data_IF_419920466368
#
_entry.id   IF_419920466368
#
_cell.length_a   1.000
_cell.length_b   1.000
_cell.length_c   1.000
_cell.angle_alpha   90.00
_cell.angle_beta   90.00
_cell.angle_gamma   90.00
#
_symmetry.space_group_name_H-M   'P 1'
#
loop_
_entity.id
_entity.type
_entity.pdbx_description
1 polymer ?
#
# COMPACT_ATOMS: atom_id res chain seq x y z
N UNK A 1 -4.51 -19.83 -5.78
CA UNK A 1 -4.32 -18.67 -4.81
C UNK A 1 -4.41 -17.76 -5.65
N UNK A 2 -5.39 -16.89 -5.79
CA UNK A 2 -5.83 -15.73 -7.04
C UNK A 2 -5.79 -14.41 -6.11
N UNK A 3 -4.51 -13.66 -6.62
CA UNK A 3 -4.68 -12.17 -6.01
C UNK A 3 -5.77 -11.21 -6.13
N UNK A 4 -5.73 -10.81 -5.15
CA UNK A 4 -6.93 -10.46 -4.49
C UNK A 4 -7.25 -9.22 -5.37
N UNK A 5 -6.67 -8.20 -6.26
CA UNK A 5 -6.36 -7.16 -7.03
C UNK A 5 -6.59 -7.92 -8.68
N UNK A 6 -6.58 -9.29 -8.74
CA UNK A 6 -7.52 -9.87 -9.81
C UNK A 6 -8.39 -11.02 -9.74
N UNK A 7 -8.90 -11.17 -8.84
CA UNK A 7 -9.96 -11.44 -8.55
C UNK A 7 -11.28 -10.92 -9.11
N UNK A 8 -12.30 -11.54 -10.08
CA UNK A 8 -13.24 -10.93 -11.23
C UNK A 8 -14.21 -10.98 -10.12
N UNK A 9 -14.29 -11.33 -8.89
CA UNK A 9 -15.89 -11.25 -8.44
C UNK A 9 -16.17 -10.11 -7.51
N UNK A 10 -15.08 -9.28 -7.59
CA UNK A 10 -15.16 -7.96 -6.80
C UNK A 10 -15.12 -6.78 -8.65
N UNK A 11 -14.96 -7.02 -9.24
CA UNK A 11 -15.46 -6.32 -10.62
C UNK A 11 -16.32 -5.48 -10.94
N UNK A 12 -16.90 -4.54 -10.76
CA UNK A 12 -17.62 -3.37 -10.83
C UNK A 12 -17.75 -2.83 -12.36
N UNK A 13 -18.18 -1.56 -12.88
CA UNK A 13 -18.30 -1.65 -14.45
C UNK A 13 -16.86 -0.39 -14.51
N UNK A 14 -16.28 -0.49 -13.47
CA UNK A 14 -15.07 0.42 -13.40
C UNK A 14 -13.60 -0.18 -14.20
N UNK A 15 -13.81 -1.71 -14.29
CA UNK A 15 -13.21 -2.41 -14.84
C UNK A 15 -12.23 -2.44 -15.78
N UNK A 16 -13.01 -1.93 -16.79
CA UNK A 16 -12.11 -1.46 -17.91
C UNK A 16 -12.01 0.02 -18.09
N UNK A 17 -10.90 0.92 -18.55
CA UNK A 17 -10.30 1.92 -18.64
C UNK A 17 -9.84 2.46 -19.78
N UNK A 18 -9.83 3.79 -20.16
CA UNK A 18 -8.82 4.09 -21.39
C UNK A 18 -7.58 4.93 -20.57
N UNK A 19 -6.55 4.92 -21.41
CA UNK A 19 -5.50 5.61 -20.76
C UNK A 19 -4.40 6.38 -22.10
N UNK A 20 -4.27 7.77 -22.32
CA UNK A 20 -3.15 7.55 -23.93
C UNK A 20 -1.72 6.63 -23.50
N UNK A 21 -1.54 6.81 -24.52
CA UNK A 21 -0.18 5.91 -25.06
C UNK A 21 0.99 7.47 -24.19
N UNK A 22 2.27 6.96 -23.11
CA UNK A 22 3.55 8.05 -23.47
C UNK A 22 3.98 8.38 -24.07
N UNK A 23 3.75 7.12 -25.10
CA UNK A 23 4.83 7.34 -26.07
C UNK A 23 4.10 8.03 -27.70
N UNK A 24 3.16 7.85 -27.54
CA UNK A 24 2.56 8.42 -29.05
C UNK A 24 0.91 9.05 -28.90
N UNK A 25 0.48 8.72 -27.87
CA UNK A 25 -0.76 9.51 -27.15
C UNK A 25 -1.93 9.24 -27.85
N UNK A 26 -2.18 7.73 -28.64
CA UNK A 26 -3.28 6.82 -28.93
C UNK A 26 -3.72 6.22 -27.59
N UNK A 27 -4.84 5.99 -27.56
CA UNK A 27 -6.08 5.51 -26.46
C UNK A 27 -5.88 3.83 -26.57
N UNK A 28 -5.23 3.62 -25.30
CA UNK A 28 -5.02 2.21 -25.10
C UNK A 28 -6.32 2.07 -24.28
N UNK A 29 -6.81 0.82 -24.61
CA UNK A 29 -7.64 0.24 -23.43
C UNK A 29 -7.20 -0.81 -22.29
N UNK A 30 -7.58 -0.46 -20.95
CA UNK A 30 -6.58 -0.76 -19.75
C UNK A 30 -7.79 -1.86 -19.24
N UNK A 31 -7.72 -3.08 -18.96
CA UNK A 31 -8.81 -4.06 -17.81
C UNK A 31 -7.74 -3.72 -16.75
N UNK A 32 -8.52 -3.55 -15.13
CA UNK A 32 -7.66 -2.99 -14.39
C UNK A 32 -6.74 -4.32 -13.29
N UNK A 33 -7.15 -5.69 -13.92
CA UNK A 33 -5.62 -6.84 -14.13
C UNK A 33 -4.81 -6.97 -14.97
N UNK A 34 -4.82 -5.72 -16.01
CA UNK A 34 -3.98 -5.75 -17.03
C UNK A 34 -2.26 -5.14 -16.03
N UNK A 35 -1.54 -5.74 -15.87
CA UNK A 35 0.09 -5.56 -15.92
C UNK A 35 0.51 -4.58 -16.54
N UNK A 36 0.34 -4.56 -17.97
CA UNK A 36 1.27 -4.05 -19.08
C UNK A 36 0.11 -4.37 -20.34
N UNK A 37 -0.43 -3.53 -21.07
CA UNK A 37 -1.05 -3.35 -22.44
C UNK A 37 -0.35 -3.24 -23.07
N UNK A 38 0.37 -3.78 -25.11
CA UNK A 38 0.70 -2.62 -25.66
C UNK A 38 -0.28 -2.19 -26.66
N UNK A 39 0.76 -1.21 -27.07
CA UNK A 39 0.02 0.09 -27.68
C UNK A 39 -0.46 -0.55 -28.51
N UNK A 40 -1.36 -0.21 -29.33
CA UNK A 40 -2.58 -0.52 -30.41
C UNK A 40 -1.42 -0.17 -31.97
N UNK A 41 -1.07 1.52 -31.57
CA UNK A 41 -0.60 2.18 -32.80
C UNK A 41 0.98 2.03 -32.97
N UNK A 42 1.78 2.36 -31.72
CA UNK A 42 3.15 2.16 -31.44
C UNK A 42 4.34 0.94 -31.57
N UNK A 43 3.27 0.03 -30.98
CA UNK A 43 3.92 -1.33 -30.70
C UNK A 43 4.72 -1.41 -28.91
N UNK A 44 4.48 -0.21 -28.52
CA UNK A 44 5.44 -0.12 -27.21
C UNK A 44 4.44 -0.66 -26.06
N UNK A 45 5.25 -1.22 -24.68
CA UNK A 45 4.67 -1.81 -23.59
C UNK A 45 4.24 -1.03 -22.93
N UNK A 46 2.64 -0.29 -22.40
CA UNK A 46 2.79 0.96 -21.59
C UNK A 46 2.18 -0.04 -20.39
N UNK A 47 2.53 0.30 -18.89
CA UNK A 47 1.75 -0.06 -17.85
C UNK A 47 0.56 0.25 -17.92
N UNK A 48 0.18 -0.15 -16.86
CA UNK A 48 -0.94 -0.07 -16.69
C UNK A 48 -1.12 1.67 -15.46
N UNK A 49 -1.44 2.45 -15.84
CA UNK A 49 -1.70 3.97 -14.97
C UNK A 49 -2.55 3.88 -13.77
N UNK A 50 -3.77 2.97 -13.79
CA UNK A 50 -4.17 3.06 -12.60
C UNK A 50 -3.69 1.84 -11.44
N UNK A 51 -2.67 0.73 -12.32
CA UNK A 51 -2.39 -0.14 -11.56
C UNK A 51 -1.59 0.23 -10.19
N UNK A 52 -2.19 0.62 -9.19
CA UNK A 52 -1.88 0.47 -7.97
C UNK A 52 -1.01 -0.50 -7.43
N UNK A 53 0.38 -0.49 -7.44
CA UNK A 53 1.28 -1.08 -6.59
C UNK A 53 1.88 -0.87 -5.47
N UNK A 54 0.69 -0.58 -4.33
CA UNK A 54 1.01 -0.18 -3.20
C UNK A 54 0.87 -1.17 -2.31
N UNK A 55 0.14 -2.15 -3.02
CA UNK A 55 0.36 -3.79 -2.52
C UNK A 55 1.60 -4.23 -2.53
N UNK A 56 2.07 -4.34 -3.85
CA UNK A 56 3.93 -4.77 -4.15
C UNK A 56 4.79 -3.93 -3.29
N UNK A 57 4.71 -2.94 -2.72
CA UNK A 57 5.84 -2.42 -1.54
C UNK A 57 5.77 -3.30 -0.66
N UNK A 58 4.46 -3.96 -0.38
CA UNK A 58 4.50 -5.23 1.04
C UNK A 58 4.34 -6.34 1.02
N UNK A 59 4.10 -6.78 -0.46
CA UNK A 59 3.99 -7.96 -0.68
C UNK A 59 5.40 -9.06 -0.65
N UNK A 60 5.01 -10.80 -0.19
CA UNK A 60 6.15 -10.99 -0.34
C UNK A 60 6.70 -11.66 -1.56
N UNK A 61 5.44 -11.50 -3.01
CA UNK A 61 5.74 -12.15 -4.22
C UNK A 61 5.62 -11.00 -4.92
N UNK A 62 5.87 -9.46 -4.69
CA UNK A 62 6.30 -8.81 -5.00
C UNK A 62 7.12 -8.48 -6.29
N UNK A 63 8.46 -9.42 -6.25
CA UNK A 63 9.30 -9.60 -7.28
C UNK A 63 9.05 -10.31 -8.57
N UNK A 64 7.50 -11.56 -8.49
CA UNK A 64 7.08 -11.79 -9.63
C UNK A 64 5.82 -11.26 -10.07
N UNK A 65 5.46 -10.34 -9.35
CA UNK A 65 4.52 -9.07 -10.25
C UNK A 65 4.79 -7.74 -10.62
N UNK A 66 6.13 -7.29 -9.93
CA UNK A 66 6.87 -6.12 -10.86
C UNK A 66 7.86 -6.91 -11.99
N UNK A 67 8.25 -7.97 -12.15
CA UNK A 67 9.00 -8.45 -12.68
C UNK A 67 9.39 -7.45 -14.54
N UNK A 68 10.17 -6.89 -14.89
CA UNK A 68 10.16 -6.36 -15.70
C UNK A 68 10.10 -4.79 -15.99
N UNK A 69 9.33 -4.19 -14.70
CA UNK A 69 9.47 -2.78 -14.69
C UNK A 69 10.79 -1.98 -14.37
N UNK A 70 11.40 -0.83 -15.15
CA UNK A 70 12.03 0.11 -14.65
C UNK A 70 12.56 0.56 -13.13
N UNK A 71 14.06 -0.20 -12.41
CA UNK A 71 13.89 0.39 -11.17
C UNK A 71 13.22 1.68 -10.60
N UNK A 72 13.39 2.83 -11.62
CA UNK A 72 12.70 4.10 -11.30
C UNK A 72 11.40 4.39 -10.99
N UNK A 73 10.60 3.48 -11.94
CA UNK A 73 9.00 3.76 -11.45
C UNK A 73 8.53 2.82 -10.26
N UNK A 74 9.33 1.68 -9.58
CA UNK A 74 9.50 0.66 -8.60
C UNK A 74 9.91 1.56 -7.56
N UNK A 75 10.87 2.04 -7.26
CA UNK A 75 11.49 3.14 -5.95
C UNK A 75 9.90 4.25 -5.42
N UNK A 76 10.22 4.91 -7.06
CA UNK A 76 8.80 5.79 -6.66
C UNK A 76 7.47 5.36 -5.92
N UNK A 77 7.26 4.29 -5.87
CA UNK A 77 5.48 3.94 -5.68
C UNK A 77 5.64 2.99 -4.03
N UNK A 78 6.90 2.32 -3.44
CA UNK A 78 6.69 1.40 -2.30
C UNK A 78 6.84 2.89 -1.28
N UNK A 79 7.75 3.35 -1.35
CA UNK A 79 7.61 4.84 -0.73
C UNK A 79 6.76 5.42 -0.18
N UNK A 80 5.88 5.76 -0.96
CA UNK A 80 4.72 6.91 -1.43
C UNK A 80 3.54 6.31 -0.46
N UNK A 81 3.15 5.49 0.03
CA UNK A 81 2.14 4.54 0.54
C UNK A 81 2.73 5.05 2.45
N UNK A 82 4.09 4.60 2.72
CA UNK A 82 4.18 4.99 3.72
C UNK A 82 4.64 6.50 4.42
N UNK A 83 4.73 7.37 3.54
CA UNK A 83 4.72 8.67 3.15
C UNK A 83 3.38 9.38 3.04
N UNK A 84 2.76 8.83 2.23
CA UNK A 84 1.04 9.21 2.27
C UNK A 84 0.18 9.01 3.86
N UNK A 85 0.82 7.88 4.64
CA UNK A 85 0.04 7.70 6.04
C UNK A 85 0.78 8.56 7.09
N UNK A 86 1.84 8.98 6.84
CA UNK A 86 2.22 9.47 7.71
C UNK A 86 2.18 10.89 7.65
N UNK A 87 1.61 11.38 6.30
CA UNK A 87 1.44 12.65 6.23
C UNK A 87 -0.39 12.55 6.84
N UNK A 88 -0.76 11.80 6.58
CA UNK A 88 -2.31 11.73 6.31
C UNK A 88 -2.52 11.61 8.06
N UNK A 89 -1.25 10.59 8.89
CA UNK A 89 -1.42 10.69 10.31
C UNK A 89 -0.90 12.10 11.29
N UNK A 90 0.10 13.14 10.62
CA UNK A 90 0.50 14.22 11.01
C UNK A 90 -0.79 15.24 11.10
N UNK A 91 -1.77 15.17 9.89
CA UNK A 91 -2.76 15.95 9.61
C UNK A 91 -3.77 15.67 10.91
N UNK A 92 -4.36 14.11 10.80
CA UNK A 92 -5.17 13.54 11.85
C UNK A 92 -4.82 14.33 13.54
N UNK A 93 -3.95 14.16 13.82
CA UNK A 93 -3.31 14.30 15.05
C UNK A 93 -3.05 15.88 14.91
N UNK A 94 -2.94 16.60 14.00
CA UNK A 94 -2.64 18.00 14.55
C UNK A 94 -1.73 18.59 15.15
N UNK A 95 -2.10 19.48 16.33
CA UNK A 95 -1.08 19.80 17.38
C UNK A 95 -1.07 18.93 18.63
N UNK A 96 -1.33 17.47 19.04
CA UNK A 96 -1.16 16.62 19.88
C UNK A 96 -0.04 16.21 19.48
N UNK A 97 1.74 16.98 19.96
CA UNK A 97 2.57 16.45 19.62
C UNK A 97 3.43 15.37 20.67
N UNK A 98 2.56 15.16 22.10
CA UNK A 98 2.48 13.94 22.46
C UNK A 98 2.60 12.59 22.09
N UNK A 99 1.55 12.74 21.25
CA UNK A 99 0.33 12.04 20.36
C UNK A 99 1.62 11.07 19.31
N UNK A 100 1.68 12.26 18.17
CA UNK A 100 2.46 12.22 17.35
C UNK A 100 3.88 11.40 17.80
N UNK A 101 4.04 12.02 18.67
CA UNK A 101 5.61 11.51 19.28
C UNK A 101 5.80 10.01 19.87
N UNK A 102 4.72 9.39 20.39
CA UNK A 102 4.67 8.18 20.73
C UNK A 102 4.40 7.45 19.86
N UNK A 103 3.14 8.30 18.58
CA UNK A 103 2.99 6.80 17.19
C UNK A 103 4.72 6.71 16.44
N UNK A 104 5.24 8.09 15.99
CA UNK A 104 6.54 7.73 15.63
C UNK A 104 7.62 7.11 16.25
N UNK A 105 7.62 6.94 17.84
CA UNK A 105 8.59 6.39 18.14
C UNK A 105 7.97 4.65 18.12
N UNK A 106 7.11 4.04 18.22
CA UNK A 106 6.51 3.04 17.78
C UNK A 106 6.76 2.45 16.49
N UNK A 107 6.86 3.54 15.51
CA UNK A 107 7.17 3.18 13.97
C UNK A 107 8.11 2.63 13.82
N UNK A 108 9.38 3.60 14.34
CA UNK A 108 10.60 3.63 14.09
C UNK A 108 11.17 2.32 15.20
N UNK A 109 10.49 2.14 15.89
CA UNK A 109 10.69 0.42 16.46
C UNK A 109 10.15 -0.77 15.97
N UNK A 110 8.74 -0.61 15.30
CA UNK A 110 8.77 -1.37 14.43
C UNK A 110 9.35 -1.91 13.40
N UNK A 111 9.80 -0.47 12.35
CA UNK A 111 10.43 -0.66 11.50
C UNK A 111 11.69 -1.11 11.53
N UNK A 112 13.00 -0.89 12.43
CA UNK A 112 13.65 -1.44 13.05
C UNK A 112 13.66 -2.99 13.12
N UNK A 113 12.74 -3.55 13.46
CA UNK A 113 12.80 -4.82 13.83
C UNK A 113 12.11 -5.47 12.86
N UNK A 114 11.47 -5.30 11.49
CA UNK A 114 10.98 -5.76 10.14
C UNK A 114 12.61 -5.74 9.27
N UNK A 115 13.36 -4.75 9.95
CA UNK A 115 14.79 -4.59 9.00
C UNK A 115 15.60 -5.50 9.46
N UNK A 116 15.84 -5.95 10.74
CA UNK A 116 16.84 -7.02 11.16
C UNK A 116 15.75 -8.55 10.97
N UNK A 117 14.54 -8.46 10.70
CA UNK A 117 14.30 -9.87 10.79
C UNK A 117 14.09 -10.04 8.83
N UNK A 118 14.31 -9.02 8.32
CA UNK A 118 14.94 -9.31 6.87
C UNK A 118 12.79 -9.50 5.82
N UNK A 119 11.96 -9.20 7.30
CA UNK A 119 10.38 -9.32 6.57
C UNK A 119 10.26 -7.87 6.57
N UNK A 120 9.36 -8.14 5.41
CA UNK A 120 7.96 -6.47 4.51
C UNK A 120 7.59 -6.06 5.43
N UNK A 121 7.54 -4.97 5.43
CA UNK A 121 7.72 -3.72 6.88
C UNK A 121 5.41 -3.74 6.82
N UNK A 122 5.48 -3.88 5.92
CA UNK A 122 3.81 -4.22 5.18
C UNK A 122 2.35 -3.65 6.31
N UNK A 123 1.68 -4.56 6.40
CA UNK A 123 0.48 -4.13 7.25
C UNK A 123 1.13 -3.79 8.58
N UNK A 124 2.21 -4.91 9.36
CA UNK A 124 2.46 -4.68 10.72
C UNK A 124 3.10 -2.75 10.91
N UNK A 125 3.90 -2.29 9.61
CA UNK A 125 4.10 -0.57 9.88
C UNK A 125 2.87 0.19 9.69
N UNK A 126 2.05 -0.06 9.03
CA UNK A 126 0.80 0.63 9.02
C UNK A 126 0.09 0.75 10.07
N UNK A 127 0.21 -0.54 10.43
CA UNK A 127 -0.82 -1.10 12.16
C UNK A 127 0.09 -0.09 12.58
N UNK A 128 1.38 -0.08 12.89
CA UNK A 128 2.23 0.78 14.09
C UNK A 128 1.54 2.58 13.73
N UNK A 129 1.72 2.81 12.73
CA UNK A 129 1.14 4.23 12.89
C UNK A 129 -0.20 4.49 12.90
N UNK A 130 -1.67 3.16 13.22
CA UNK A 130 -2.51 3.99 13.21
C UNK A 130 -3.39 3.57 14.23
N UNK A 131 -2.04 2.74 15.25
CA UNK A 131 -2.81 2.30 16.46
C UNK A 131 -2.92 3.13 17.55
N UNK A 132 -2.49 3.84 18.01
CA UNK A 132 -3.40 5.21 18.94
C UNK A 132 -4.43 6.02 18.46
N UNK A 133 -4.50 5.60 16.93
CA UNK A 133 -5.72 6.27 16.07
C UNK A 133 -7.11 5.31 17.03
N UNK A 134 -8.27 6.33 17.05
CA UNK A 134 -9.51 5.86 17.07
C UNK A 134 -10.20 5.25 15.53
N UNK A 135 -11.30 4.71 15.86
CA UNK A 135 -12.03 4.24 14.63
C UNK A 135 -12.11 5.23 13.84
N UNK A 136 -12.90 6.55 14.18
CA UNK A 136 -12.48 7.56 12.84
C UNK A 136 -11.83 8.05 12.29
N UNK A 137 -11.09 8.43 13.10
CA UNK A 137 -9.30 8.43 12.74
C UNK A 137 -8.41 8.04 12.19
N UNK A 138 -8.81 6.46 12.05
CA UNK A 138 -8.39 5.45 10.52
C UNK A 138 -8.94 5.44 9.67
N UNK A 139 -10.45 5.08 9.89
CA UNK A 139 -10.35 5.29 8.10
C UNK A 139 -10.46 6.78 7.71
N UNK A 140 -10.40 8.00 8.39
CA UNK A 140 -9.79 8.81 7.99
C UNK A 140 -8.12 8.86 7.41
N UNK A 141 -7.44 8.01 7.70
CA UNK A 141 -6.47 7.93 6.85
C UNK A 141 -6.15 7.11 5.81
N UNK A 142 -7.29 6.10 6.08
CA UNK A 142 -7.20 4.92 4.97
C UNK A 142 -8.02 5.73 3.38
N UNK A 143 -8.74 6.67 3.51
CA UNK A 143 -9.04 7.78 2.61
C UNK A 143 -8.41 8.78 1.76
N UNK A 144 -7.78 9.42 3.20
CA UNK A 144 -6.54 10.44 2.82
C UNK A 144 -5.55 9.55 1.98
N UNK A 145 -4.84 8.21 2.19
CA UNK A 145 -3.45 7.86 1.85
C UNK A 145 -4.34 6.61 1.03
N UNK A 146 -5.62 6.92 0.37
CA UNK A 146 -5.53 5.55 -0.45
C UNK A 146 -5.38 4.37 -0.14
N UNK A 147 -5.62 3.93 1.22
CA UNK A 147 -5.00 2.85 1.42
C UNK A 147 -6.23 1.68 0.63
N UNK A 148 -5.56 0.59 0.20
CA UNK A 148 -6.24 -0.81 -0.57
C UNK A 148 -7.35 -1.17 0.47
N UNK A 149 -8.46 -1.76 0.45
CA UNK A 149 -9.27 -2.22 1.22
C UNK A 149 -9.09 -3.54 1.87
N UNK A 150 -8.48 -4.13 0.64
CA UNK A 150 -7.44 -5.67 1.49
C UNK A 150 -6.48 -5.38 2.59
N UNK A 151 -5.61 -4.31 2.27
CA UNK A 151 -4.60 -3.92 2.77
C UNK A 151 -4.89 -3.05 4.38
N UNK A 152 -6.44 -2.60 4.58
CA UNK A 152 -7.24 -2.39 5.70
C UNK A 152 -7.77 -3.45 6.46
N UNK A 153 -8.26 -3.89 6.22
CA UNK A 153 -8.67 -5.51 7.07
C UNK A 153 -7.54 -6.17 7.53
N UNK A 154 -6.43 -6.20 6.84
CA UNK A 154 -5.15 -7.42 6.98
C UNK A 154 -4.34 -5.70 8.59
N UNK A 155 -4.51 -4.80 8.13
CA UNK A 155 -4.06 -3.66 9.27
C UNK A 155 -4.53 -3.98 10.12
N UNK A 156 -6.19 -3.72 10.57
CA UNK A 156 -7.78 -3.83 11.56
C UNK A 156 -7.21 -5.24 11.94
N UNK A 157 -7.25 -6.50 10.94
CA UNK A 157 -6.27 -7.64 12.02
C UNK A 157 -5.18 -7.74 12.77
N UNK A 158 -4.36 -6.77 12.52
CA UNK A 158 -3.25 -6.87 12.97
C UNK A 158 -3.74 -5.82 14.63
N UNK A 159 -4.04 -4.37 14.42
CA UNK A 159 -4.27 -4.17 15.66
C UNK A 159 -5.28 -4.26 16.70
N UNK A 160 -5.99 -5.49 16.29
CA UNK A 160 -7.60 -6.11 17.27
C UNK A 160 -6.74 -7.11 17.82
N UNK A 161 -5.46 -7.75 17.40
CA UNK A 161 -4.71 -8.95 18.03
C UNK A 161 -3.15 -8.32 19.49
N UNK A 162 -3.38 -6.78 19.22
CA UNK A 162 -2.75 -5.69 19.82
C UNK A 162 -3.36 -5.56 21.30
N UNK A 163 -2.75 -5.80 22.23
CA UNK A 163 -3.07 -5.08 23.80
C UNK A 163 -2.68 -3.42 23.97
N UNK A 164 -3.30 -2.96 25.24
CA UNK A 164 -3.21 -1.77 25.30
C UNK A 164 -1.72 -0.91 25.20
N UNK A 165 -0.34 -1.58 25.45
CA UNK A 165 0.68 -1.37 25.55
C UNK A 165 1.68 -2.43 24.66
N UNK A 166 1.53 -2.44 23.52
CA UNK A 166 1.55 -3.81 22.47
C UNK A 166 3.92 -3.37 22.50
N UNK A 167 4.44 -4.61 22.45
CA UNK A 167 5.69 -4.09 21.98
C UNK A 167 6.37 -4.50 20.72
N UNK A 168 6.89 -3.67 20.08
CA UNK A 168 7.56 -4.25 18.65
C UNK A 168 7.36 -5.10 17.88
N UNK A 169 7.31 -6.54 19.04
CA UNK A 169 7.32 -8.20 18.16
C UNK A 169 6.07 -8.05 18.45
N UNK A 170 4.92 -7.68 18.57
CA UNK A 170 3.74 -7.96 18.39
C UNK A 170 2.93 -7.89 17.18
N UNK A 171 3.86 -6.53 16.59
CA UNK A 171 3.13 -6.04 15.12
C UNK A 171 3.49 -7.94 14.30
N UNK A 172 4.98 -8.40 14.70
CA UNK A 172 4.81 -9.53 14.14
C UNK A 172 4.19 -10.90 14.33
N UNK A 173 3.71 -11.06 13.02
CA UNK A 173 3.07 -12.30 13.60
C UNK A 173 4.53 -13.47 13.76
N UNK A 174 4.32 -14.32 15.23
CA UNK A 174 5.32 -15.32 15.08
C UNK A 174 4.82 -16.69 14.55
N UNK A 175 5.59 -17.12 13.75
CA UNK A 175 5.36 -18.29 13.44
C UNK A 175 5.22 -19.54 14.24
#
# INVERSE_FOLDING_TARGET
MRCPGQDTRYWKEDAIFEAPCPFCGEEIEFFKDDTVRKCPACGQQVPNPRMDFGCAAYCRFAEQCLGNLPPELLAQRGELLKERVGLAVKRIVGNDFERLERILGLVQKVEALTKVRKRSPGAPLIAAYLFFLNSKERQQVFKEANVPEVLREEILSVISRLGEKPEPKNFLKED
#
